data_IF_908081681677
#
_entry.id   IF_908081681677
#
_cell.length_a   1.000
_cell.length_b   1.000
_cell.length_c   1.000
_cell.angle_alpha   90.00
_cell.angle_beta   90.00
_cell.angle_gamma   90.00
#
_symmetry.space_group_name_H-M   'P 1'
#
loop_
_entity.id
_entity.type
_entity.pdbx_description
1 polymer ?
#
# COMPACT_ATOMS: atom_id res chain seq x y z
N UNK A 1 -11.60 -1.00 12.40
CA UNK A 1 -10.16 -1.37 11.37
C UNK A 1 -10.54 -2.04 10.09
N UNK A 2 -10.04 -1.65 9.37
CA UNK A 2 -9.90 -2.08 7.75
C UNK A 2 -8.57 -2.49 7.11
N UNK A 3 -8.30 -3.58 6.42
CA UNK A 3 -7.59 -4.03 5.91
C UNK A 3 -7.86 -4.07 4.27
N UNK A 4 -6.31 -3.67 3.50
CA UNK A 4 -6.16 -3.54 2.13
C UNK A 4 -5.04 -3.65 1.49
N UNK A 5 -4.94 -4.18 0.38
CA UNK A 5 -3.84 -5.24 -0.42
C UNK A 5 -3.67 -3.86 -1.75
N UNK A 6 -2.90 -3.41 -1.75
CA UNK A 6 -2.60 -3.10 -3.06
C UNK A 6 -1.55 -3.66 -3.70
N UNK A 7 -1.67 -4.24 -4.97
CA UNK A 7 -0.61 -4.55 -5.53
C UNK A 7 -0.16 -3.87 -7.36
N UNK A 8 0.58 -4.07 -8.01
CA UNK A 8 0.67 -4.02 -8.67
C UNK A 8 2.20 -4.15 -9.50
N UNK A 9 2.43 -3.76 -10.91
CA UNK A 9 4.00 -4.23 -11.27
C UNK A 9 4.38 -3.36 -12.06
N UNK A 10 5.99 -3.45 -12.24
CA UNK A 10 6.31 -2.47 -12.84
C UNK A 10 7.04 -3.11 -14.30
N UNK A 11 6.96 -2.20 -14.79
CA UNK A 11 7.80 -2.13 -15.93
C UNK A 11 9.04 -0.94 -16.30
N UNK A 12 9.77 -1.61 -17.33
CA UNK A 12 11.18 -0.75 -17.69
C UNK A 12 12.13 0.27 -16.62
N UNK A 13 11.84 0.06 -15.19
CA UNK A 13 12.43 0.34 -14.56
C UNK A 13 13.44 -0.82 -13.34
N UNK A 14 14.59 -0.93 -12.82
CA UNK A 14 15.13 -1.57 -12.12
C UNK A 14 14.51 -1.33 -10.46
N UNK A 15 15.02 -2.23 -10.26
CA UNK A 15 14.95 -2.69 -8.43
C UNK A 15 15.84 -1.19 -7.72
N UNK A 16 16.43 -0.72 -8.30
CA UNK A 16 17.19 0.09 -7.28
C UNK A 16 16.50 1.12 -7.82
N UNK A 17 15.91 1.81 -9.04
CA UNK A 17 15.37 3.21 -9.40
C UNK A 17 14.01 2.83 -8.91
N UNK A 18 12.94 1.55 -8.95
CA UNK A 18 11.74 1.02 -7.86
C UNK A 18 12.38 2.09 -6.56
N UNK A 19 13.33 1.68 -5.84
CA UNK A 19 13.62 1.99 -4.01
C UNK A 19 14.12 3.65 -4.54
N UNK A 20 14.71 3.99 -4.89
CA UNK A 20 14.84 5.51 -5.51
C UNK A 20 13.76 6.52 -6.19
N UNK A 21 13.16 5.89 -6.44
CA UNK A 21 11.46 6.84 -7.42
C UNK A 21 10.49 6.71 -7.25
N UNK A 22 10.61 5.48 -5.71
CA UNK A 22 9.27 5.45 -5.14
C UNK A 22 9.00 5.03 -3.83
N UNK A 23 9.93 4.16 -3.46
CA UNK A 23 10.31 3.78 -1.88
C UNK A 23 10.38 4.88 -0.65
N UNK A 24 11.92 5.45 -1.21
CA UNK A 24 12.49 7.09 -0.40
C UNK A 24 11.80 7.82 -0.37
N UNK A 25 10.66 8.66 -2.12
CA UNK A 25 10.42 9.38 -1.43
C UNK A 25 8.31 8.84 -0.87
N UNK A 26 8.07 8.20 -0.95
CA UNK A 26 6.76 7.81 -0.88
C UNK A 26 6.42 7.49 0.29
N UNK A 27 7.40 6.73 1.28
CA UNK A 27 7.73 5.87 2.44
C UNK A 27 7.25 7.25 3.76
N UNK A 28 7.70 8.45 3.41
CA UNK A 28 7.77 9.15 4.57
C UNK A 28 6.31 9.76 4.06
N UNK A 29 5.86 10.06 3.18
CA UNK A 29 4.39 10.90 2.83
C UNK A 29 3.42 10.14 3.39
N UNK A 30 3.13 8.38 2.92
CA UNK A 30 2.69 7.52 3.57
C UNK A 30 2.24 7.66 4.87
N UNK A 31 3.82 7.54 5.95
CA UNK A 31 3.52 7.61 7.40
C UNK A 31 2.98 8.46 8.11
N UNK A 32 2.64 9.83 7.27
CA UNK A 32 1.70 10.54 7.82
C UNK A 32 0.13 11.05 6.99
N UNK A 33 0.19 9.73 6.05
CA UNK A 33 -1.18 9.25 6.09
C UNK A 33 -2.99 9.34 7.06
N UNK A 34 -3.60 10.35 6.75
CA UNK A 34 -4.43 10.05 8.44
C UNK A 34 -4.95 8.81 8.08
N UNK A 35 -5.16 8.52 9.23
CA UNK A 35 -5.97 7.15 9.63
C UNK A 35 -5.31 5.75 9.56
N UNK A 36 -4.36 6.17 8.72
CA UNK A 36 -3.48 4.69 8.26
C UNK A 36 -2.70 4.52 9.37
N UNK A 37 -2.55 3.29 9.87
CA UNK A 37 -2.15 2.52 11.68
C UNK A 37 -0.70 2.16 10.91
N UNK A 38 -0.48 1.83 9.68
CA UNK A 38 0.72 0.88 8.96
C UNK A 38 0.55 0.71 8.29
N UNK A 39 1.66 0.46 7.31
CA UNK A 39 2.10 -0.36 5.61
C UNK A 39 2.86 -1.40 5.47
N UNK A 40 2.73 -2.52 5.54
CA UNK A 40 3.85 -3.23 5.12
C UNK A 40 4.14 -3.37 3.38
N UNK A 41 5.66 -2.88 3.43
CA UNK A 41 5.76 -3.17 1.50
C UNK A 41 6.14 -4.54 1.17
N UNK A 42 5.19 -4.86 -0.04
CA UNK A 42 5.60 -5.97 -0.16
C UNK A 42 6.22 -6.02 -1.54
N UNK A 43 7.46 -7.46 -2.09
CA UNK A 43 7.59 -7.47 -3.03
C UNK A 43 8.29 -8.48 -3.90
N UNK A 44 7.85 -8.98 -4.85
CA UNK A 44 8.23 -10.62 -5.42
C UNK A 44 8.61 -9.98 -6.82
N UNK A 45 10.21 -9.52 -6.93
CA UNK A 45 11.15 -9.13 -8.24
C UNK A 45 10.87 -10.68 -9.22
N UNK A 46 10.76 -11.76 -8.82
CA UNK A 46 10.59 -13.09 -9.90
C UNK A 46 9.16 -12.52 -10.11
N UNK A 47 8.52 -12.60 -9.61
CA UNK A 47 6.72 -12.27 -10.24
C UNK A 47 6.71 -10.62 -10.81
N UNK A 48 7.07 -9.89 -11.13
CA UNK A 48 7.34 -8.73 -10.49
C UNK A 48 5.68 -8.08 -10.16
N UNK A 49 5.47 -8.61 -9.09
CA UNK A 49 4.98 -8.11 -8.21
C UNK A 49 5.48 -7.46 -7.10
N UNK A 50 4.68 -5.90 -6.38
CA UNK A 50 5.28 -5.44 -5.71
C UNK A 50 3.88 -4.29 -5.03
N UNK A 51 3.56 -3.54 -3.97
CA UNK A 51 2.52 -3.73 -3.51
C UNK A 51 2.47 -3.04 -1.83
N UNK A 52 1.57 -3.21 -0.91
CA UNK A 52 1.63 -2.69 0.26
C UNK A 52 0.07 -3.70 0.65
N UNK A 53 0.44 -4.14 2.11
CA UNK A 53 -0.65 -4.25 3.01
C UNK A 53 -0.92 -2.68 3.85
N UNK A 54 -1.86 -2.37 3.86
CA UNK A 54 -2.24 -1.74 4.77
C UNK A 54 -3.32 -2.16 6.15
N UNK A 55 -3.00 -1.90 6.80
CA UNK A 55 -4.01 -1.65 8.00
C UNK A 55 -4.47 -0.10 8.15
N UNK A 56 -6.13 0.34 8.69
CA UNK A 56 -6.64 1.74 8.17
C UNK A 56 -7.47 1.50 10.03
N UNK A 57 -7.45 2.35 10.24
CA UNK A 57 -8.16 2.82 11.65
C UNK A 57 -10.04 2.30 11.42
N UNK A 58 -10.29 2.74 9.86
CA UNK A 58 -11.78 2.46 9.28
C UNK A 58 -11.62 2.58 7.63
N UNK A 59 -12.71 2.17 7.10
CA UNK A 59 -12.95 2.17 5.75
C UNK A 59 -13.27 3.72 5.02
N UNK A 60 -13.67 4.87 5.72
CA UNK A 60 -13.79 6.14 5.20
C UNK A 60 -12.20 6.30 5.23
N UNK A 61 -11.02 6.03 6.43
CA UNK A 61 -10.14 6.57 6.24
C UNK A 61 -9.36 6.02 4.79
N UNK A 62 -9.31 4.91 4.49
CA UNK A 62 -8.99 3.90 3.30
C UNK A 62 -9.58 4.47 2.24
N UNK A 63 -11.11 4.77 2.01
CA UNK A 63 -11.63 5.02 1.10
C UNK A 63 -11.05 6.69 0.51
N UNK A 64 -11.17 7.91 1.60
CA UNK A 64 -10.32 8.77 1.35
C UNK A 64 -8.88 8.92 1.51
N UNK A 65 -8.14 7.98 1.24
CA UNK A 65 -6.51 7.63 1.23
C UNK A 65 -6.79 7.33 -0.59
N UNK A 66 -7.62 6.39 -0.91
CA UNK A 66 -7.89 5.37 -2.33
C UNK A 66 -8.69 6.99 -3.48
N UNK A 67 -9.04 8.31 -2.76
CA UNK A 67 -9.52 8.92 -3.77
C UNK A 67 -8.13 10.67 -3.54
N UNK A 68 -7.33 10.36 -3.00
CA UNK A 68 -6.40 11.11 -2.57
C UNK A 68 -5.76 11.27 -4.08
N UNK A 69 -5.08 12.40 -4.27
CA UNK A 69 -3.82 13.46 -5.43
C UNK A 69 -2.71 11.95 -5.11
N UNK A 70 -2.58 11.84 -3.92
CA UNK A 70 -1.24 11.05 -3.58
C UNK A 70 -1.02 9.14 -4.38
N UNK A 71 -2.46 8.75 -4.17
CA UNK A 71 -3.04 7.88 -4.96
C UNK A 71 -2.67 8.00 -6.64
N UNK A 72 -3.57 8.91 -6.93
CA UNK A 72 -3.59 9.35 -8.12
C UNK A 72 -2.28 9.49 -9.13
N UNK A 73 -1.18 10.05 -8.17
CA UNK A 73 0.23 10.70 -8.38
C UNK A 73 0.80 9.50 -8.67
N UNK A 74 1.04 8.48 -7.99
CA UNK A 74 1.46 6.87 -8.10
C UNK A 74 0.89 5.93 -9.27
N UNK A 75 -0.45 6.10 -9.25
CA UNK A 75 -0.61 5.01 -10.47
C UNK A 75 -0.56 5.85 -11.53
N UNK A 76 -0.35 7.10 -12.07
CA UNK A 76 -0.10 7.83 -12.85
C UNK A 76 1.56 7.80 -13.63
N UNK A 77 2.08 7.30 -12.81
CA UNK A 77 3.83 6.59 -13.12
C UNK A 77 3.82 5.83 -14.49
N UNK A 78 4.62 6.40 -15.43
CA UNK A 78 4.61 5.48 -16.49
C UNK A 78 4.73 3.94 -16.59
N UNK A 79 5.82 3.93 -15.90
CA UNK A 79 6.08 2.24 -15.14
C UNK A 79 5.30 1.47 -14.27
N UNK A 80 4.36 2.02 -13.72
CA UNK A 80 3.14 1.10 -12.77
C UNK A 80 1.94 0.90 -13.96
N UNK A 81 2.13 -0.57 -13.77
CA UNK A 81 1.19 -1.03 -14.23
C UNK A 81 -0.01 -2.23 -13.53
N UNK A 82 -1.11 -2.51 -14.07
CA UNK A 82 -1.69 -3.72 -13.86
C UNK A 82 -2.32 -3.76 -11.98
N UNK A 83 -2.70 -2.20 -11.56
CA UNK A 83 -2.94 -2.11 -10.01
C UNK A 83 -3.91 -2.72 -9.91
N UNK A 84 -3.97 -3.29 -8.62
CA UNK A 84 -5.28 -3.95 -7.97
C UNK A 84 -5.37 -3.51 -6.82
N UNK A 85 -6.44 -3.32 -6.25
CA UNK A 85 -6.87 -3.19 -4.49
C UNK A 85 -8.20 -4.06 -4.38
N UNK A 86 -7.79 -4.93 -2.92
CA UNK A 86 -8.57 -5.45 -2.41
C UNK A 86 -8.87 -5.50 -1.21
N UNK A 87 -9.94 -5.09 -0.28
CA UNK A 87 -9.73 -4.78 1.15
C UNK A 87 -10.84 -5.78 1.67
N UNK A 88 -10.71 -5.49 2.58
CA UNK A 88 -11.24 -6.63 4.20
C UNK A 88 -11.59 -5.98 5.19
N UNK A 89 -12.84 -6.26 6.06
CA UNK A 89 -12.96 -6.35 7.08
C UNK A 89 -11.96 -7.14 8.26
N UNK A 90 -11.35 -6.44 9.06
CA UNK A 90 -10.61 -7.10 10.09
C UNK A 90 -11.16 -7.72 11.05
N UNK A 91 -10.97 -9.23 11.07
CA UNK A 91 -11.53 -9.83 12.66
C UNK A 91 -10.38 -9.85 13.80
N UNK A 92 -10.80 -8.43 14.54
CA UNK A 92 -10.08 -8.00 15.82
C UNK A 92 -9.71 -8.97 16.45
N UNK A 93 -10.59 -9.94 16.90
CA UNK A 93 -10.33 -10.90 17.84
C UNK A 93 -9.38 -12.10 17.54
N UNK A 94 -9.73 -12.19 16.64
CA UNK A 94 -8.21 -13.25 16.07
C UNK A 94 -7.20 -12.58 15.60
N UNK A 95 -6.82 -11.21 15.35
CA UNK A 95 -5.66 -10.45 14.93
C UNK A 95 -5.06 -10.03 16.09
N UNK A 96 -5.76 -10.19 17.86
CA UNK A 96 -5.09 -9.94 18.85
C UNK A 96 -4.89 -10.98 19.28
N UNK A 97 -5.07 -11.94 19.05
CA UNK A 97 -4.14 -13.59 19.53
C UNK A 97 -2.83 -13.75 19.17
N UNK A 98 -2.98 -13.32 17.33
CA UNK A 98 -2.12 -13.75 16.63
C UNK A 98 -0.56 -12.44 16.81
N UNK A 99 -1.11 -11.09 17.23
CA UNK A 99 -0.63 -9.91 17.51
C UNK A 99 -0.09 -9.01 15.87
N UNK A 100 -1.30 -9.32 15.26
CA UNK A 100 -1.61 -8.26 14.01
C UNK A 100 -1.99 -6.69 13.86
N UNK A 101 -2.63 -7.06 15.04
CA UNK A 101 -3.55 -5.39 16.17
C UNK A 101 -3.32 -5.17 17.41
N UNK A 102 -3.25 -3.63 17.83
CA UNK A 102 -3.41 -3.66 19.13
C UNK A 102 -4.01 -3.04 19.81
#
# INVERSE_FOLDING_TARGET
MHAQVITYQLNDISQAEYQKQMVEPDAPILANVKGLISKVWLADEGKNTFGGFYLWENKSAMEDFMHSDLVKAVVSRPFVKNVSSVDYDVNRNASLITRGVK
#
